data_IF_720311317112
#
_entry.id   IF_720311317112
#
_cell.length_a   1.000
_cell.length_b   1.000
_cell.length_c   1.000
_cell.angle_alpha   90.00
_cell.angle_beta   90.00
_cell.angle_gamma   90.00
#
_symmetry.space_group_name_H-M   'P 1'
#
loop_
_entity.id
_entity.type
_entity.pdbx_description
1 polymer ?
#
# COMPACT_ATOMS: atom_id res chain seq x y z
N UNK A 1 -5.07 18.83 21.55
CA UNK A 1 -4.42 18.92 20.44
C UNK A 1 -3.41 20.18 19.96
N UNK A 2 -2.33 20.05 20.01
CA UNK A 2 -1.13 20.93 19.57
C UNK A 2 -1.64 22.51 19.17
N UNK A 3 -2.49 22.33 17.80
CA UNK A 3 -2.57 24.01 18.02
C UNK A 3 -3.46 24.40 19.14
N UNK A 4 -4.77 23.70 20.36
CA UNK A 4 -5.35 24.38 21.46
C UNK A 4 -4.77 25.02 21.79
N UNK A 5 -3.45 24.49 22.23
CA UNK A 5 -2.01 24.58 23.53
C UNK A 5 -1.65 25.92 22.97
N UNK A 6 -1.62 25.60 21.37
CA UNK A 6 -0.81 27.26 20.66
C UNK A 6 -1.83 28.53 20.87
N UNK A 7 -2.95 28.50 20.49
CA UNK A 7 -3.75 29.24 20.46
C UNK A 7 -4.24 29.84 22.36
N UNK A 8 -4.32 29.01 23.27
CA UNK A 8 -4.29 29.16 24.36
C UNK A 8 -3.29 30.22 24.96
N UNK A 9 -2.11 29.85 24.69
CA UNK A 9 -0.67 30.59 25.06
C UNK A 9 0.00 31.45 23.82
N UNK A 10 -1.28 31.75 23.26
CA UNK A 10 -0.98 33.28 22.48
C UNK A 10 -2.26 34.24 23.14
N UNK A 11 -3.33 34.02 23.30
CA UNK A 11 -3.97 34.64 23.38
C UNK A 11 -4.26 35.07 25.18
N UNK A 12 -3.88 34.86 26.11
CA UNK A 12 -3.53 34.77 27.26
C UNK A 12 -2.21 36.21 27.49
N UNK A 13 -1.03 36.41 26.60
CA UNK A 13 -0.10 37.41 26.80
C UNK A 13 -0.58 38.61 25.58
N UNK A 14 -1.20 37.96 24.48
CA UNK A 14 -1.82 38.88 24.15
C UNK A 14 -3.08 39.61 24.45
N UNK A 15 -4.02 39.37 25.31
CA UNK A 15 -5.19 40.19 25.79
C UNK A 15 -4.05 40.76 27.09
N UNK A 16 -3.23 40.33 28.04
CA UNK A 16 -2.29 41.11 28.67
C UNK A 16 -2.12 42.83 28.41
N UNK A 17 -0.95 42.10 26.91
CA UNK A 17 -0.79 43.53 26.00
C UNK A 17 -1.80 44.62 26.00
N UNK A 18 -2.64 44.02 25.40
CA UNK A 18 -3.91 45.07 25.27
C UNK A 18 -4.00 46.08 26.32
N UNK A 19 -4.23 44.83 27.18
CA UNK A 19 -4.97 45.44 28.46
C UNK A 19 -4.21 46.44 29.68
N UNK A 20 -2.85 46.56 28.92
CA UNK A 20 -1.26 47.18 29.06
C UNK A 20 -1.30 48.75 28.66
N UNK A 21 -1.96 48.70 27.23
CA UNK A 21 -2.27 49.18 26.20
C UNK A 21 -3.42 50.41 26.52
N UNK A 22 -4.75 49.63 26.90
CA UNK A 22 -5.44 50.46 27.37
C UNK A 22 -5.48 51.25 28.88
N UNK A 23 -4.20 50.74 29.63
CA UNK A 23 -4.23 51.21 30.74
C UNK A 23 -3.19 52.36 30.75
N UNK A 24 -2.78 52.73 28.96
CA UNK A 24 -2.00 53.70 29.09
C UNK A 24 -2.73 54.63 28.58
N UNK A 25 -3.67 54.29 27.63
CA UNK A 25 -4.93 55.33 26.96
C UNK A 25 -5.56 56.23 28.31
N UNK A 26 -5.80 54.93 29.03
CA UNK A 26 -6.72 56.19 30.45
C UNK A 26 -5.69 56.58 31.10
N UNK A 27 -4.33 56.52 31.16
CA UNK A 27 -3.89 57.32 32.08
C UNK A 27 -2.90 58.49 31.23
N UNK A 28 -3.37 58.57 30.09
CA UNK A 28 -3.07 59.36 29.01
C UNK A 28 -4.28 60.19 29.21
N UNK A 29 -5.37 60.03 29.54
CA UNK A 29 -6.37 60.63 29.02
C UNK A 29 -6.78 61.56 30.55
N UNK A 30 -6.03 60.59 31.94
CA UNK A 30 -6.21 61.51 33.06
C UNK A 30 -4.61 62.15 33.34
N UNK A 31 -3.98 62.48 32.48
CA UNK A 31 -2.84 62.88 32.72
C UNK A 31 -2.97 64.75 32.94
N UNK A 32 -2.20 65.29 33.96
CA UNK A 32 -1.99 66.30 34.21
C UNK A 32 -0.33 66.93 33.78
N UNK A 33 -0.59 67.83 33.41
CA UNK A 33 0.82 68.78 33.15
C UNK A 33 1.18 69.63 33.87
N UNK A 34 1.98 69.85 34.90
CA UNK A 34 2.57 70.78 35.45
C UNK A 34 2.84 71.87 34.56
N UNK A 35 2.31 72.96 34.33
CA UNK A 35 2.34 74.40 33.40
C UNK A 35 4.26 75.02 33.83
N UNK A 36 4.41 74.51 34.35
CA UNK A 36 6.16 75.08 34.96
C UNK A 36 7.06 74.41 34.72
N UNK A 37 7.17 72.75 34.86
CA UNK A 37 8.21 72.01 34.65
C UNK A 37 7.82 71.13 33.67
N UNK A 38 6.49 71.15 32.59
CA UNK A 38 6.32 70.22 31.83
C UNK A 38 6.13 69.02 31.96
N UNK A 39 6.42 68.24 33.60
CA UNK A 39 6.38 67.25 33.71
C UNK A 39 4.62 66.57 33.59
N UNK A 40 4.70 65.27 33.24
CA UNK A 40 3.36 64.93 33.61
C UNK A 40 3.32 64.05 34.50
N UNK A 41 2.14 63.97 35.70
CA UNK A 41 2.15 63.72 36.92
C UNK A 41 2.03 61.90 36.76
N UNK A 42 1.61 61.03 36.02
CA UNK A 42 1.76 60.09 35.76
C UNK A 42 2.72 59.17 34.64
N UNK A 43 3.62 60.21 34.28
CA UNK A 43 4.74 59.28 33.40
C UNK A 43 5.06 58.10 33.47
N UNK A 44 5.67 58.08 34.85
CA UNK A 44 6.27 56.58 35.54
C UNK A 44 5.52 55.40 35.27
N UNK A 45 4.36 55.47 35.69
CA UNK A 45 3.37 54.48 35.56
C UNK A 45 2.79 54.70 33.66
N UNK A 46 2.43 55.68 33.05
CA UNK A 46 2.40 55.26 31.47
C UNK A 46 3.92 54.41 30.53
N UNK A 47 4.96 54.70 31.14
CA UNK A 47 6.06 53.96 31.24
C UNK A 47 6.36 52.75 31.61
N UNK A 48 5.64 52.27 32.65
CA UNK A 48 5.67 50.94 33.09
C UNK A 48 4.50 50.02 32.06
N UNK A 49 3.39 50.91 31.85
CA UNK A 49 2.44 49.74 31.30
C UNK A 49 3.06 49.87 29.65
N UNK A 50 3.88 51.27 28.97
CA UNK A 50 4.05 50.41 27.19
C UNK A 50 5.00 49.72 27.84
N UNK A 51 5.91 49.19 28.84
CA UNK A 51 7.12 48.31 29.04
C UNK A 51 6.70 46.94 29.02
N UNK A 52 5.32 46.68 29.89
CA UNK A 52 4.74 45.46 30.33
C UNK A 52 3.50 45.49 29.11
N UNK A 53 3.19 46.26 27.98
CA UNK A 53 2.57 45.92 26.71
C UNK A 53 3.75 44.90 25.67
N UNK A 54 5.00 45.73 25.33
CA UNK A 54 5.86 45.53 24.53
C UNK A 54 6.30 43.87 25.13
N UNK A 55 6.57 43.58 26.07
CA UNK A 55 6.88 42.44 26.81
C UNK A 55 5.64 41.39 26.58
N UNK A 56 4.32 41.59 26.99
CA UNK A 56 3.37 40.72 26.55
C UNK A 56 3.30 40.24 25.44
N UNK A 57 3.24 41.59 24.39
CA UNK A 57 3.00 41.27 22.81
C UNK A 57 4.00 40.38 22.18
N UNK A 58 5.52 40.74 22.42
CA UNK A 58 6.46 40.15 22.11
C UNK A 58 6.46 38.71 22.74
N UNK A 59 5.79 37.90 23.63
CA UNK A 59 5.74 37.01 24.36
C UNK A 59 4.63 36.05 23.26
N UNK A 60 3.93 37.13 23.13
CA UNK A 60 2.94 36.48 22.20
C UNK A 60 3.12 35.96 21.27
N UNK A 61 3.77 36.99 20.42
CA UNK A 61 4.47 36.93 19.06
C UNK A 61 5.33 35.50 19.13
N UNK A 62 6.32 35.72 20.16
CA UNK A 62 7.09 34.31 19.94
C UNK A 62 6.52 32.45 20.27
N UNK A 63 5.43 32.81 20.68
CA UNK A 63 4.52 31.76 21.04
C UNK A 63 3.67 31.37 19.45
N UNK A 64 3.43 32.59 18.94
CA UNK A 64 2.70 32.27 17.93
C UNK A 64 3.50 31.79 16.64
N UNK A 65 4.97 32.74 16.73
CA UNK A 65 5.69 32.17 15.92
C UNK A 65 6.37 30.80 16.23
N UNK A 66 6.31 30.64 17.42
CA UNK A 66 6.74 28.59 17.96
C UNK A 66 5.66 28.10 17.31
N UNK A 67 4.49 28.21 17.57
CA UNK A 67 3.18 27.63 16.73
C UNK A 67 3.32 27.02 16.10
N UNK A 68 3.08 28.46 14.64
CA UNK A 68 3.36 28.09 13.71
C UNK A 68 4.43 27.29 12.72
N UNK A 69 5.71 27.48 13.41
CA UNK A 69 6.70 26.46 13.09
C UNK A 69 6.66 25.06 13.24
N UNK A 70 5.96 24.55 14.40
CA UNK A 70 5.87 22.99 15.01
C UNK A 70 4.33 22.79 13.60
N UNK A 71 3.23 23.36 13.56
CA UNK A 71 2.43 22.89 12.74
C UNK A 71 3.16 22.75 11.16
N UNK A 72 4.39 23.73 10.57
CA UNK A 72 4.91 23.75 9.86
C UNK A 72 5.72 22.37 9.44
N UNK A 73 6.60 22.08 10.75
CA UNK A 73 6.97 20.65 10.47
C UNK A 73 6.07 19.23 10.68
N UNK A 74 4.74 19.12 11.38
CA UNK A 74 3.87 18.39 11.34
C UNK A 74 3.54 18.08 9.75
N UNK A 75 3.26 19.47 8.98
CA UNK A 75 2.67 19.21 7.59
C UNK A 75 3.79 18.42 6.78
N UNK A 76 4.84 19.19 6.67
CA UNK A 76 5.66 18.59 6.15
C UNK A 76 6.00 16.76 6.29
N UNK A 77 5.82 16.47 7.63
CA UNK A 77 5.58 14.55 8.51
C UNK A 77 4.38 14.08 7.25
N UNK A 78 3.48 14.55 7.32
CA UNK A 78 2.41 14.50 6.66
C UNK A 78 2.15 13.93 5.22
N UNK A 79 2.79 14.81 4.54
CA UNK A 79 3.58 15.34 3.39
C UNK A 79 4.56 14.15 2.80
N UNK A 80 5.21 13.81 3.66
CA UNK A 80 6.30 12.59 3.70
C UNK A 80 5.52 11.70 4.18
N UNK A 81 4.84 11.36 4.91
CA UNK A 81 3.65 10.10 5.21
C UNK A 81 2.78 9.79 3.85
N UNK A 82 2.06 10.55 3.37
CA UNK A 82 1.36 10.67 1.98
C UNK A 82 2.16 10.02 0.79
N UNK A 83 3.56 10.71 0.88
CA UNK A 83 4.21 10.01 -0.21
C UNK A 83 4.13 8.46 -0.41
N UNK A 84 4.89 8.59 1.06
CA UNK A 84 5.51 7.05 1.43
C UNK A 84 4.28 5.59 1.23
N UNK A 85 3.11 6.74 1.63
CA UNK A 85 2.13 5.58 1.57
C UNK A 85 1.57 5.41 0.01
N UNK A 86 1.44 6.31 -0.85
CA UNK A 86 1.40 6.53 -2.19
C UNK A 86 2.14 5.71 -2.95
N UNK A 87 3.31 5.24 -2.72
CA UNK A 87 4.33 4.66 -3.17
C UNK A 87 4.19 2.89 -2.67
N UNK A 88 4.03 3.02 -1.87
CA UNK A 88 3.62 1.24 -1.10
C UNK A 88 2.36 0.78 -1.84
N UNK A 89 1.57 1.81 -2.06
CA UNK A 89 -0.11 1.56 -2.21
C UNK A 89 0.25 1.19 -4.21
N UNK A 90 1.10 1.79 -4.79
CA UNK A 90 1.63 1.91 -6.35
C UNK A 90 2.43 0.48 -6.58
N UNK A 91 3.72 0.25 -5.50
CA UNK A 91 3.86 -1.00 -5.29
C UNK A 91 3.33 -2.69 -5.28
N UNK A 92 2.15 -2.33 -4.26
CA UNK A 92 0.76 -3.20 -3.80
C UNK A 92 0.56 -3.61 -5.16
N UNK A 93 -0.24 -2.75 -5.58
CA UNK A 93 -0.96 -2.73 -6.85
C UNK A 93 -0.56 -3.72 -8.09
N UNK A 94 0.79 -2.82 -8.38
CA UNK A 94 1.77 -3.26 -9.41
C UNK A 94 2.23 -4.91 -8.77
N UNK A 95 2.57 -5.40 -7.48
CA UNK A 95 2.84 -7.27 -7.47
C UNK A 95 1.53 -7.77 -7.57
N UNK A 96 0.03 -6.86 -7.02
CA UNK A 96 -1.20 -7.59 -7.98
C UNK A 96 -1.14 -7.77 -9.04
N UNK A 97 -0.83 -7.40 -9.50
CA UNK A 97 -1.18 -7.54 -11.10
C UNK A 97 -0.18 -8.25 -11.29
N UNK A 98 0.90 -8.31 -11.26
CA UNK A 98 1.96 -9.31 -11.19
C UNK A 98 1.50 -11.21 -10.91
N UNK A 99 0.69 -11.06 -9.75
CA UNK A 99 0.29 -12.00 -9.64
C UNK A 99 -0.55 -12.43 -9.92
N UNK A 100 -1.68 -11.92 -10.14
CA UNK A 100 -3.02 -11.61 -11.24
C UNK A 100 -2.36 -12.76 -12.86
N UNK A 101 -1.34 -12.40 -13.73
CA UNK A 101 -0.62 -12.72 -14.17
C UNK A 101 -0.29 -13.61 -14.54
N UNK A 102 0.71 -14.11 -13.31
CA UNK A 102 1.10 -15.87 -12.70
C UNK A 102 0.01 -16.60 -12.84
N UNK A 103 -0.84 -16.06 -11.99
CA UNK A 103 -2.06 -17.22 -11.57
C UNK A 103 -2.75 -17.55 -12.76
N UNK A 104 -3.07 -16.98 -13.80
CA UNK A 104 -3.77 -16.71 -15.13
C UNK A 104 -2.90 -18.23 -16.05
N UNK A 105 -1.86 -17.48 -15.97
CA UNK A 105 -0.42 -18.56 -16.58
C UNK A 105 -0.73 -19.80 -16.10
N UNK A 106 -0.87 -20.05 -14.59
CA UNK A 106 -0.70 -21.03 -14.02
C UNK A 106 -1.78 -22.50 -14.19
N UNK A 107 -3.04 -21.44 -14.16
CA UNK A 107 -4.06 -21.84 -14.68
C UNK A 107 -4.09 -22.70 -16.38
N UNK A 108 -3.83 -21.67 -17.02
CA UNK A 108 -3.65 -22.49 -18.40
C UNK A 108 -2.97 -23.76 -18.65
N UNK A 109 -1.46 -23.78 -17.91
CA UNK A 109 -0.73 -24.69 -18.29
C UNK A 109 -1.31 -25.67 -17.42
N UNK A 110 -2.05 -25.98 -16.34
CA UNK A 110 -2.89 -26.44 -15.31
C UNK A 110 -3.74 -27.57 -16.10
N UNK A 111 -4.55 -26.34 -16.98
CA UNK A 111 -5.59 -26.99 -18.23
C UNK A 111 -4.54 -27.74 -19.23
N UNK A 112 -3.98 -27.87 -19.91
CA UNK A 112 -2.53 -28.43 -20.54
C UNK A 112 -2.38 -29.37 -19.80
N UNK A 113 -1.87 -29.37 -19.23
CA UNK A 113 -1.46 -30.50 -18.38
C UNK A 113 -2.10 -31.84 -18.52
N UNK A 114 -3.60 -31.68 -17.99
CA UNK A 114 -4.71 -32.29 -17.81
C UNK A 114 -5.13 -32.91 -19.11
N UNK A 115 -4.85 -31.99 -20.25
CA UNK A 115 -5.41 -32.30 -21.57
C UNK A 115 -4.32 -33.49 -21.93
N UNK A 116 -3.37 -33.53 -21.37
CA UNK A 116 -1.99 -33.89 -21.98
C UNK A 116 -2.00 -35.24 -21.59
N UNK A 117 -2.23 -35.15 -20.18
CA UNK A 117 -2.82 -36.85 -19.30
C UNK A 117 -4.24 -37.45 -19.67
N UNK A 118 -5.28 -36.88 -20.06
CA UNK A 118 -6.18 -37.63 -20.55
C UNK A 118 -5.68 -38.10 -21.98
N UNK A 119 -5.01 -37.35 -22.85
CA UNK A 119 -4.56 -37.88 -24.19
C UNK A 119 -3.54 -39.59 -23.75
N UNK A 120 -3.01 -39.05 -23.06
CA UNK A 120 -1.63 -40.08 -22.66
C UNK A 120 -2.46 -41.50 -22.24
N UNK A 121 -3.70 -41.32 -21.06
CA UNK A 121 -4.32 -42.32 -20.77
C UNK A 121 -4.97 -43.05 -21.82
N UNK A 122 -5.68 -42.37 -22.74
CA UNK A 122 -6.21 -42.91 -24.02
C UNK A 122 -5.26 -43.32 -24.95
N UNK A 123 -4.41 -42.85 -25.08
CA UNK A 123 -3.37 -43.49 -26.02
C UNK A 123 -2.57 -44.74 -25.01
N UNK A 124 -2.62 -44.76 -23.75
CA UNK A 124 -2.17 -46.00 -22.99
C UNK A 124 -3.48 -47.22 -23.08
N UNK A 125 -4.55 -47.03 -23.17
CA UNK A 125 -5.46 -47.82 -23.06
C UNK A 125 -5.90 -48.15 -24.73
N UNK A 126 -5.31 -47.68 -25.69
CA UNK A 126 -5.56 -47.73 -27.21
C UNK A 126 -4.14 -49.05 -27.48
N UNK A 127 -3.19 -48.60 -27.07
CA UNK A 127 -1.86 -49.60 -26.79
C UNK A 127 -2.08 -51.09 -26.60
N UNK A 128 -2.84 -50.89 -25.31
CA UNK A 128 -3.40 -51.89 -24.49
C UNK A 128 -4.01 -53.04 -25.20
N UNK A 129 -5.48 -52.24 -26.06
CA UNK A 129 -6.04 -52.70 -26.48
C UNK A 129 -5.45 -53.31 -28.12
N UNK A 130 -4.47 -52.79 -28.84
CA UNK A 130 -3.83 -53.30 -30.10
C UNK A 130 -2.94 -54.30 -29.82
N UNK A 131 -2.16 -54.49 -28.51
CA UNK A 131 -1.27 -55.34 -27.68
C UNK A 131 -2.05 -56.83 -27.87
N UNK A 132 -3.36 -56.62 -26.60
CA UNK A 132 -4.20 -57.76 -26.96
C UNK A 132 -5.17 -58.42 -28.13
N UNK A 133 -5.13 -57.46 -29.26
CA UNK A 133 -6.15 -58.12 -30.23
C UNK A 133 -4.39 -58.65 -31.05
N UNK A 134 -2.88 -58.03 -31.26
CA UNK A 134 -2.03 -58.81 -31.75
C UNK A 134 -1.63 -60.22 -31.42
N UNK A 135 -1.92 -60.19 -30.02
CA UNK A 135 -1.48 -61.77 -29.32
C UNK A 135 -2.28 -62.70 -29.14
N UNK A 136 -3.71 -62.14 -29.55
CA UNK A 136 -4.76 -63.52 -30.29
C UNK A 136 -4.66 -63.20 -31.16
N UNK A 137 -4.46 -62.75 -32.03
CA UNK A 137 -3.76 -63.25 -33.61
C UNK A 137 -2.71 -63.87 -33.69
N UNK A 138 -1.51 -63.96 -32.69
CA UNK A 138 -0.68 -64.56 -33.24
C UNK A 138 -1.21 -66.04 -32.34
N UNK A 139 -1.94 -65.76 -30.75
CA UNK A 139 -2.29 -67.37 -31.00
C UNK A 139 -3.75 -68.01 -31.97
N UNK A 140 -4.10 -67.28 -32.56
CA UNK A 140 -5.14 -67.21 -33.91
C UNK A 140 -4.24 -68.08 -34.75
N UNK A 141 -3.08 -67.62 -35.06
CA UNK A 141 -1.92 -67.71 -36.24
C UNK A 141 -1.41 -68.90 -36.13
N UNK A 142 -0.87 -69.01 -34.55
CA UNK A 142 -0.85 -70.84 -34.38
C UNK A 142 -0.87 -71.83 -34.23
N UNK A 143 -2.51 -71.42 -33.93
CA UNK A 143 -3.10 -72.60 -34.41
C UNK A 143 -3.81 -72.77 -35.08
N UNK A 144 -4.08 -71.84 -36.33
CA UNK A 144 -3.92 -72.21 -38.16
C UNK A 144 -2.88 -72.75 -38.83
N UNK A 145 -1.92 -72.30 -37.99
CA UNK A 145 -0.63 -73.39 -38.47
C UNK A 145 -0.37 -74.78 -37.77
N UNK A 146 -0.97 -74.73 -36.71
CA UNK A 146 -1.19 -76.27 -36.32
C UNK A 146 -2.20 -77.22 -36.50
N UNK A 147 -3.37 -76.25 -37.36
CA UNK A 147 -4.15 -77.39 -37.94
C UNK A 147 -3.79 -77.39 -39.53
N UNK A 148 -2.94 -76.37 -40.31
CA UNK A 148 -2.35 -76.54 -41.49
C UNK A 148 -1.17 -77.55 -41.63
N UNK A 149 -0.31 -78.00 -40.57
CA UNK A 149 0.13 -79.15 -40.48
C UNK A 149 -0.36 -80.47 -40.72
N UNK A 150 -1.71 -80.11 -39.68
CA UNK A 150 -2.55 -81.42 -40.02
C UNK A 150 -2.92 -81.80 -41.04
N UNK A 151 -2.99 -80.92 -42.04
CA UNK A 151 -3.66 -80.90 -43.46
C UNK A 151 -2.54 -81.07 -44.84
N UNK A 152 -1.25 -81.09 -44.35
CA UNK A 152 -0.18 -81.58 -45.22
C UNK A 152 0.53 -82.72 -44.78
N UNK A 153 -0.28 -83.57 -43.93
CA UNK A 153 -0.20 -84.98 -43.51
C UNK A 153 -0.71 -86.00 -44.75
N UNK A 154 -0.62 -85.29 -46.12
CA UNK A 154 -1.55 -86.16 -47.08
C UNK A 154 -0.08 -87.15 -47.24
N UNK A 155 -0.05 -87.88 -47.29
CA UNK A 155 1.04 -89.41 -48.00
C UNK A 155 0.61 -89.03 -49.32
N UNK A 156 1.48 -88.53 -50.19
CA UNK A 156 1.84 -88.74 -51.88
C UNK A 156 2.59 -89.92 -51.59
N UNK A 157 2.08 -91.46 -51.60
CA UNK A 157 2.53 -92.46 -52.30
C UNK A 157 1.60 -93.56 -52.79
N UNK A 158 1.60 -92.66 -53.99
CA UNK A 158 0.89 -93.76 -55.49
C UNK A 158 1.52 -95.01 -55.63
N UNK A 159 0.47 -96.29 -55.91
CA UNK A 159 0.94 -97.16 -56.86
C UNK A 159 0.30 -97.40 -58.25
N UNK A 160 0.00 -97.10 -59.32
CA UNK A 160 0.68 -98.05 -60.41
C UNK A 160 0.04 -99.18 -60.24
N UNK A 161 -1.12 -99.45 -61.00
CA UNK A 161 -1.37 -100.67 -61.91
C UNK A 161 -2.66 -100.50 -62.27
#
# INVERSE_FOLDING_TARGET
>A
CVLKNTALAVTVPLKDGVSSLNRVYEALIKADVDPVTGQCSNYDYIREQIVQAHQHLEQSEQMASSGLKSLDGNLERLMQDERGLEQEMNGTKQTLDNLRIVQASNEQLLRQSQGALEQARRNLTSTKRTLHDQEDRKKRAKIVTGVGAGLFAIPVIGWIA
#
